data_IF_139141587938
#
_entry.id   IF_139141587938
#
_cell.length_a   1.000
_cell.length_b   1.000
_cell.length_c   1.000
_cell.angle_alpha   90.00
_cell.angle_beta   90.00
_cell.angle_gamma   90.00
#
_symmetry.space_group_name_H-M   'P 1'
#
loop_
_entity.id
_entity.type
_entity.pdbx_description
1 polymer ?
#
# COMPACT_ATOMS: atom_id res chain seq x y z
N UNK A 1 15.52 -6.69 -27.46
CA UNK A 1 16.80 -5.81 -27.40
C UNK A 1 17.06 -5.12 -26.50
N UNK A 2 16.47 -4.41 -25.57
CA UNK A 2 16.82 -3.91 -24.55
C UNK A 2 16.96 -4.53 -23.07
N UNK A 3 16.09 -6.00 -23.33
CA UNK A 3 16.35 -6.62 -22.15
C UNK A 3 17.59 -7.44 -21.81
N UNK A 4 18.69 -7.55 -22.95
CA UNK A 4 20.11 -8.67 -22.88
C UNK A 4 21.19 -7.20 -22.37
N UNK A 5 20.74 -5.86 -21.89
CA UNK A 5 21.41 -4.91 -22.09
C UNK A 5 22.39 -4.93 -20.66
N UNK A 6 21.55 -4.87 -19.21
CA UNK A 6 21.75 -5.39 -17.98
C UNK A 6 22.75 -6.23 -18.29
N UNK A 7 22.86 -8.01 -18.57
CA UNK A 7 23.35 -9.42 -18.63
C UNK A 7 24.26 -8.50 -19.14
N UNK A 8 24.63 -7.82 -20.25
CA UNK A 8 25.88 -7.91 -21.14
C UNK A 8 26.73 -6.62 -20.44
N UNK A 9 26.14 -5.70 -19.85
CA UNK A 9 26.85 -4.88 -19.09
C UNK A 9 27.61 -5.51 -17.75
N UNK A 10 27.06 -6.34 -17.42
CA UNK A 10 27.43 -7.50 -15.92
C UNK A 10 28.59 -8.24 -16.11
N UNK A 11 28.47 -9.02 -17.44
CA UNK A 11 29.61 -9.69 -17.86
C UNK A 11 30.54 -8.59 -18.45
N UNK A 12 30.39 -7.57 -19.21
CA UNK A 12 32.04 -6.48 -19.32
C UNK A 12 32.39 -6.07 -18.16
N UNK A 13 31.57 -5.81 -17.05
CA UNK A 13 32.01 -5.53 -15.71
C UNK A 13 32.49 -6.48 -15.07
N UNK A 14 32.22 -7.39 -15.19
CA UNK A 14 33.15 -8.56 -14.82
C UNK A 14 34.51 -8.99 -15.22
N UNK A 15 34.37 -8.78 -16.55
CA UNK A 15 36.03 -8.87 -17.06
C UNK A 15 36.63 -8.08 -17.07
N UNK A 16 36.16 -6.55 -17.02
CA UNK A 16 36.72 -5.93 -16.80
C UNK A 16 37.16 -6.06 -15.07
N UNK A 17 37.03 -5.93 -14.24
CA UNK A 17 36.99 -6.57 -13.00
C UNK A 17 38.31 -7.81 -12.68
N UNK A 18 38.14 -8.54 -13.37
CA UNK A 18 39.07 -9.73 -13.83
C UNK A 18 40.63 -9.11 -14.38
N UNK A 19 40.47 -8.59 -15.57
CA UNK A 19 41.52 -7.84 -16.12
C UNK A 19 42.64 -6.77 -15.35
N UNK A 20 41.38 -6.06 -14.46
CA UNK A 20 42.15 -4.62 -13.59
C UNK A 20 42.98 -5.60 -12.62
N UNK A 21 41.83 -7.26 -12.13
CA UNK A 21 42.87 -7.41 -10.72
C UNK A 21 44.15 -8.15 -11.02
N UNK A 22 44.44 -8.41 -12.48
CA UNK A 22 45.67 -8.50 -12.82
C UNK A 22 46.43 -7.56 -13.12
N UNK A 23 46.21 -6.62 -14.18
CA UNK A 23 46.62 -5.36 -14.51
C UNK A 23 46.92 -4.32 -12.98
N UNK A 24 46.03 -4.26 -12.07
CA UNK A 24 46.09 -2.88 -11.20
C UNK A 24 45.35 -3.43 -10.14
N UNK A 25 45.94 -4.28 -9.18
CA UNK A 25 45.83 -5.11 -8.33
C UNK A 25 45.67 -4.23 -7.21
N UNK A 26 46.98 -3.31 -6.90
CA UNK A 26 46.23 -2.21 -6.00
C UNK A 26 44.41 -1.04 -5.72
N UNK A 27 45.00 -0.70 -7.00
CA UNK A 27 43.76 0.03 -7.46
C UNK A 27 42.44 -0.07 -7.43
N UNK A 28 42.81 -1.89 -7.63
CA UNK A 28 41.42 -2.67 -7.27
C UNK A 28 40.82 -2.85 -5.96
N UNK A 29 41.86 -2.99 -5.40
CA UNK A 29 41.74 -3.28 -3.87
C UNK A 29 41.50 -2.13 -2.73
N UNK A 30 41.97 -0.81 -3.55
CA UNK A 30 41.39 -0.09 -2.59
C UNK A 30 40.28 0.54 -3.20
N UNK A 31 39.77 0.69 -4.18
CA UNK A 31 38.40 1.07 -4.84
C UNK A 31 37.11 -0.01 -4.06
N UNK A 32 37.76 -1.14 -4.05
CA UNK A 32 36.75 -2.33 -3.05
C UNK A 32 36.68 -2.12 -1.96
N UNK A 33 38.04 -1.28 -1.35
CA UNK A 33 38.11 -1.00 0.15
C UNK A 33 36.82 0.26 0.72
N UNK A 34 37.05 1.02 -0.48
CA UNK A 34 36.66 2.35 -0.59
C UNK A 34 34.93 2.15 -0.65
N UNK A 35 34.58 1.54 -1.40
CA UNK A 35 33.00 0.56 -1.62
C UNK A 35 32.29 0.40 -0.79
N UNK A 36 33.19 -0.72 -0.12
CA UNK A 36 32.86 -1.72 0.93
C UNK A 36 32.69 -0.50 2.40
N UNK A 37 33.56 0.53 2.54
CA UNK A 37 33.77 0.71 3.77
C UNK A 37 32.47 1.90 3.46
N UNK A 38 32.30 2.53 2.46
CA UNK A 38 30.75 3.30 2.33
C UNK A 38 29.67 2.64 2.64
N UNK A 39 29.63 1.46 1.53
CA UNK A 39 28.46 0.34 1.90
C UNK A 39 28.50 0.14 3.56
N UNK A 40 29.48 -0.43 4.20
CA UNK A 40 28.94 -0.40 5.94
C UNK A 40 28.48 0.36 6.08
N UNK A 41 29.20 1.87 5.87
CA UNK A 41 28.63 2.92 6.44
C UNK A 41 27.09 3.55 5.92
N UNK A 42 26.70 2.99 4.80
CA UNK A 42 25.20 3.52 4.41
C UNK A 42 24.66 2.39 4.93
N UNK A 43 24.83 0.95 5.18
CA UNK A 43 24.27 -0.18 6.26
C UNK A 43 23.77 0.42 7.79
N UNK A 44 24.86 0.97 8.24
CA UNK A 44 24.61 1.57 9.43
C UNK A 44 23.70 2.73 9.83
N UNK A 45 23.95 3.57 9.13
CA UNK A 45 22.86 4.80 9.05
C UNK A 45 21.03 3.93 8.76
N UNK A 46 21.42 3.07 7.94
CA UNK A 46 19.88 1.60 7.43
C UNK A 46 19.55 1.44 8.75
N UNK A 47 20.61 0.65 9.74
CA UNK A 47 20.36 0.06 10.79
C UNK A 47 19.40 1.03 12.20
N UNK A 48 20.27 2.39 12.17
CA UNK A 48 20.03 3.55 12.97
C UNK A 48 18.67 3.99 12.66
N UNK A 49 18.39 4.36 11.30
CA UNK A 49 17.08 4.85 10.28
C UNK A 49 15.59 3.35 10.96
N UNK A 50 16.12 2.31 10.77
CA UNK A 50 15.13 1.39 10.97
C UNK A 50 14.57 1.11 12.41
N UNK A 51 15.38 1.88 13.63
CA UNK A 51 15.29 1.40 15.03
C UNK A 51 14.57 2.87 15.21
N UNK A 52 14.50 4.14 14.78
CA UNK A 52 14.03 4.66 14.70
C UNK A 52 12.42 4.40 13.97
N UNK A 53 12.38 3.85 12.78
CA UNK A 53 11.13 3.89 12.34
C UNK A 53 9.77 2.93 13.25
N UNK A 54 10.69 1.31 13.89
CA UNK A 54 10.32 1.07 14.52
C UNK A 54 9.93 1.58 15.96
N UNK A 55 10.03 2.48 16.67
CA UNK A 55 9.98 3.40 17.49
C UNK A 55 8.70 4.03 17.53
N UNK A 56 8.73 4.78 15.55
CA UNK A 56 7.60 5.90 15.39
C UNK A 56 6.49 4.67 15.42
N UNK A 57 6.54 3.15 15.09
CA UNK A 57 5.40 2.28 14.47
C UNK A 57 4.41 2.13 16.29
N UNK A 58 5.69 1.66 16.99
CA UNK A 58 5.42 1.70 18.29
C UNK A 58 4.43 2.72 18.92
N UNK A 59 5.03 3.97 18.66
CA UNK A 59 4.77 5.08 18.96
C UNK A 59 2.53 5.46 18.66
N UNK A 60 2.95 5.30 17.49
CA UNK A 60 1.78 5.27 16.49
C UNK A 60 0.47 3.96 16.90
N UNK A 61 1.06 2.54 17.22
CA UNK A 61 0.34 1.83 17.86
C UNK A 61 -0.59 1.97 19.27
N UNK A 62 0.58 2.87 20.28
CA UNK A 62 0.08 3.32 21.32
C UNK A 62 -0.91 4.59 21.14
N UNK A 63 -0.82 5.38 20.33
CA UNK A 63 -1.27 6.62 20.32
C UNK A 63 -3.51 6.19 20.16
N UNK A 64 -3.72 6.86 20.82
CA UNK A 64 -5.27 7.21 20.89
C UNK A 64 -5.69 7.87 19.88
N UNK A 65 -6.06 7.85 18.34
CA UNK A 65 -6.25 8.73 17.40
C UNK A 65 -7.40 9.88 17.67
N UNK A 66 -8.25 9.39 18.32
CA UNK A 66 -9.96 10.14 18.27
C UNK A 66 -9.40 11.21 19.55
N UNK A 67 -8.51 10.80 20.38
CA UNK A 67 -8.22 10.91 21.70
C UNK A 67 -7.11 12.82 21.50
N UNK A 68 -6.46 12.14 20.53
CA UNK A 68 -5.28 13.16 19.66
C UNK A 68 -6.21 14.16 18.65
N UNK A 69 -7.32 13.81 18.15
CA UNK A 69 -8.16 14.83 17.08
C UNK A 69 -8.54 15.46 18.00
N UNK A 70 -9.04 15.27 19.34
CA UNK A 70 -9.87 16.36 20.31
C UNK A 70 -8.85 17.09 20.29
N UNK A 71 -7.97 16.94 20.66
CA UNK A 71 -6.48 18.30 21.42
C UNK A 71 -5.84 18.99 19.92
N UNK A 72 -5.99 18.23 19.22
CA UNK A 72 -5.46 19.07 17.74
C UNK A 72 -6.24 19.70 16.64
N UNK A 73 -7.26 19.05 16.80
CA UNK A 73 -8.76 20.17 16.13
C UNK A 73 -8.48 21.54 15.90
N UNK A 74 -8.79 22.17 14.70
CA UNK A 74 -8.88 23.43 14.81
C UNK A 74 -10.18 24.15 13.81
N UNK A 75 -10.57 25.30 14.02
CA UNK A 75 -11.79 25.90 13.66
C UNK A 75 -11.91 24.82 11.52
N UNK A 76 -11.18 24.74 11.12
CA UNK A 76 -10.70 24.40 9.64
C UNK A 76 -10.68 22.53 9.41
N UNK A 77 -11.06 22.18 10.82
CA UNK A 77 -10.88 20.65 10.50
C UNK A 77 -12.39 20.54 11.05
N UNK A 78 -12.24 19.07 9.85
CA UNK A 78 -13.52 18.14 9.54
C UNK A 78 -14.05 17.70 10.94
N UNK A 79 -15.26 17.50 10.96
CA UNK A 79 -15.55 16.49 12.02
C UNK A 79 -15.28 15.25 12.33
N UNK A 80 -14.88 14.51 13.11
CA UNK A 80 -14.32 13.07 13.00
C UNK A 80 -15.40 12.18 12.33
N UNK A 81 -16.57 12.42 12.44
CA UNK A 81 -17.60 11.37 12.13
C UNK A 81 -18.28 11.52 10.52
N UNK A 82 -17.87 12.99 10.34
CA UNK A 82 -18.15 13.34 8.85
C UNK A 82 -16.87 12.52 8.12
N UNK A 83 -16.08 12.28 8.38
CA UNK A 83 -15.40 11.52 7.67
C UNK A 83 -15.15 10.31 6.85
N UNK A 84 -14.94 9.58 5.46
CA UNK A 84 -15.65 8.72 5.09
C UNK A 84 -14.73 7.99 4.28
N UNK A 85 -14.27 7.24 3.84
CA UNK A 85 -13.19 6.40 3.59
C UNK A 85 -13.89 5.68 2.30
N UNK A 86 -13.66 5.58 1.24
CA UNK A 86 -13.78 4.96 0.34
C UNK A 86 -12.32 3.77 -0.13
N UNK A 87 -12.53 2.76 0.10
CA UNK A 87 -11.91 1.41 0.46
C UNK A 87 -11.56 0.57 -1.32
N UNK A 88 -10.91 0.81 -2.04
CA UNK A 88 -11.22 0.18 -2.95
C UNK A 88 -10.32 -0.93 -3.73
N UNK A 89 -10.56 -2.44 -4.17
CA UNK A 89 -10.42 -3.40 -3.98
C UNK A 89 -10.67 -4.20 -5.61
N UNK A 90 -9.21 -3.98 -6.05
CA UNK A 90 -9.13 -4.19 -7.29
C UNK A 90 -9.25 -5.85 -7.35
N UNK A 91 -9.90 -6.72 -8.18
CA UNK A 91 -10.21 -8.25 -7.82
C UNK A 91 -9.89 -8.87 -9.60
N UNK A 92 -8.74 -9.39 -9.38
CA UNK A 92 -8.55 -10.21 -10.70
C UNK A 92 -8.09 -11.88 -10.54
N UNK A 93 -8.97 -12.71 -10.75
CA UNK A 93 -8.52 -14.49 -10.24
C UNK A 93 -8.20 -14.49 -8.50
N UNK A 94 -8.67 -13.66 -7.61
CA UNK A 94 -8.11 -14.13 -6.53
C UNK A 94 -9.30 -15.06 -5.72
N UNK A 95 -8.59 -15.84 -5.17
CA UNK A 95 -9.69 -16.99 -4.60
C UNK A 95 -10.66 -16.12 -3.02
N UNK A 96 -11.66 -16.71 -3.29
CA UNK A 96 -12.45 -16.39 -1.80
C UNK A 96 -12.25 -16.27 -0.34
N UNK A 97 -11.30 -17.46 -0.25
CA UNK A 97 -10.37 -17.26 0.73
C UNK A 97 -9.71 -16.12 1.18
N UNK A 98 -9.11 -16.13 0.52
CA UNK A 98 -8.14 -14.67 0.45
C UNK A 98 -9.11 -13.21 0.35
N UNK A 99 -10.19 -12.99 -0.31
CA UNK A 99 -10.92 -11.91 -0.48
C UNK A 99 -12.02 -12.11 0.97
N UNK A 100 -12.62 -13.25 1.70
CA UNK A 100 -13.35 -13.26 2.72
C UNK A 100 -12.30 -12.50 4.03
N UNK A 101 -10.95 -12.94 4.15
CA UNK A 101 -9.98 -13.04 5.11
C UNK A 101 -9.73 -11.11 4.67
N UNK A 102 -9.07 -10.65 3.74
CA UNK A 102 -8.81 -9.47 3.65
C UNK A 102 -9.84 -8.53 4.19
N UNK A 103 -11.60 -9.08 3.74
CA UNK A 103 -12.38 -8.13 3.98
C UNK A 103 -13.11 -8.27 5.77
N UNK A 104 -12.68 -9.17 6.51
CA UNK A 104 -12.91 -9.99 7.78
C UNK A 104 -12.04 -8.66 8.36
N UNK A 105 -10.89 -8.94 8.01
CA UNK A 105 -9.78 -8.00 8.59
C UNK A 105 -10.10 -6.27 8.37
N UNK A 106 -10.59 -6.24 7.32
CA UNK A 106 -11.18 -4.71 7.35
C UNK A 106 -12.43 -4.07 8.01
N UNK A 107 -13.27 -5.10 8.58
CA UNK A 107 -14.29 -5.01 9.28
C UNK A 107 -13.87 -5.03 10.57
N UNK A 108 -12.65 -5.51 11.06
CA UNK A 108 -12.16 -5.05 12.57
C UNK A 108 -11.56 -3.78 12.41
N UNK A 109 -11.71 -2.33 11.61
CA UNK A 109 -11.19 -1.61 11.60
C UNK A 109 -12.20 -0.45 12.44
N UNK A 110 -11.80 0.35 13.36
CA UNK A 110 -12.40 1.56 14.14
C UNK A 110 -13.45 2.06 13.46
N UNK A 111 -14.98 2.28 13.37
CA UNK A 111 -15.58 2.79 13.24
C UNK A 111 -16.10 2.42 11.10
N UNK A 112 -15.82 0.94 11.45
CA UNK A 112 -16.25 0.15 9.67
C UNK A 112 -17.57 0.37 8.97
N UNK A 113 -18.21 0.17 10.03
CA UNK A 113 -19.76 0.22 9.71
C UNK A 113 -20.22 1.48 9.44
N UNK A 114 -19.70 3.07 10.01
CA UNK A 114 -20.40 4.00 9.86
C UNK A 114 -19.53 5.04 8.96
N UNK A 115 -17.88 4.64 8.77
CA UNK A 115 -16.83 5.17 8.19
C UNK A 115 -16.53 4.41 6.66
N UNK A 116 -16.12 3.17 6.55
CA UNK A 116 -15.53 2.70 5.49
C UNK A 116 -16.71 1.91 4.75
N UNK A 117 -17.12 2.67 3.45
CA UNK A 117 -17.43 2.43 2.45
C UNK A 117 -16.33 1.49 1.61
N UNK A 118 -16.65 -0.03 1.34
CA UNK A 118 -16.10 -0.64 0.18
C UNK A 118 -15.99 -1.14 -1.33
N UNK A 119 -15.34 -1.02 -2.01
CA UNK A 119 -15.51 -0.50 -3.40
C UNK A 119 -14.80 -1.96 -4.02
N UNK A 120 -15.69 -3.32 -4.47
CA UNK A 120 -14.78 -4.33 -5.52
C UNK A 120 -14.98 -3.94 -6.42
N UNK A 121 -14.06 -3.76 -7.37
CA UNK A 121 -14.01 -3.51 -8.70
C UNK A 121 -13.32 -4.69 -9.24
N UNK A 122 -14.02 -5.17 -9.59
CA UNK A 122 -13.99 -6.74 -10.31
C UNK A 122 -13.70 -6.62 -11.78
N UNK A 123 -12.85 -7.57 -12.45
CA UNK A 123 -12.90 -7.49 -14.16
C UNK A 123 -13.82 -8.60 -14.75
N UNK A 124 -14.44 -8.36 -15.71
CA UNK A 124 -15.47 -9.47 -16.46
C UNK A 124 -14.12 -10.20 -17.34
N UNK A 125 -12.89 -9.83 -17.46
CA UNK A 125 -11.93 -10.85 -17.74
C UNK A 125 -12.13 -12.57 -16.35
N UNK A 126 -12.57 -12.36 -15.34
CA UNK A 126 -12.39 -13.43 -14.61
C UNK A 126 -13.72 -13.80 -14.71
N UNK A 127 -13.85 -15.27 -15.10
CA UNK A 127 -15.51 -15.88 -14.52
C UNK A 127 -16.10 -15.90 -13.32
N UNK A 128 -17.44 -15.75 -13.50
CA UNK A 128 -18.26 -15.94 -12.57
C UNK A 128 -17.89 -14.58 -11.62
N UNK A 129 -17.10 -13.45 -12.39
CA UNK A 129 -17.03 -12.21 -11.34
C UNK A 129 -17.99 -11.78 -10.48
N UNK A 130 -19.06 -11.52 -11.02
CA UNK A 130 -20.62 -11.34 -10.76
C UNK A 130 -20.81 -11.71 -9.47
N UNK A 131 -20.96 -13.15 -9.86
CA UNK A 131 -21.58 -14.05 -8.74
C UNK A 131 -20.37 -13.91 -7.59
N UNK A 132 -18.85 -14.15 -7.53
CA UNK A 132 -18.56 -13.72 -6.57
C UNK A 132 -18.43 -12.19 -5.47
N UNK A 133 -18.66 -10.98 -6.91
CA UNK A 133 -18.72 -9.91 -6.14
C UNK A 133 -20.09 -9.90 -5.40
N UNK A 134 -21.06 -10.61 -5.73
CA UNK A 134 -22.43 -10.25 -5.07
C UNK A 134 -22.46 -11.32 -4.12
N UNK A 135 -21.49 -12.11 -3.94
CA UNK A 135 -21.68 -13.20 -2.60
C UNK A 135 -20.88 -12.56 -1.42
N UNK A 136 -19.77 -11.79 -1.79
CA UNK A 136 -18.87 -11.05 -0.80
C UNK A 136 -19.86 -10.06 -0.36
N UNK A 137 -20.85 -9.42 -1.51
CA UNK A 137 -21.58 -7.96 -0.76
C UNK A 137 -22.75 -8.72 -0.10
N UNK A 138 -22.79 -9.52 -0.33
CA UNK A 138 -24.07 -10.31 0.48
C UNK A 138 -23.82 -10.66 1.92
N UNK A 139 -22.45 -11.23 2.12
CA UNK A 139 -22.24 -11.38 3.56
C UNK A 139 -21.33 -10.39 4.50
N UNK A 140 -20.93 -9.42 3.46
CA UNK A 140 -20.08 -8.06 4.29
C UNK A 140 -21.06 -6.75 4.04
N UNK A 141 -22.24 -6.89 4.25
CA UNK A 141 -23.76 -5.82 4.16
C UNK A 141 -23.53 -4.96 5.18
N UNK A 142 -23.96 -5.55 6.39
CA UNK A 142 -23.66 -5.45 7.87
C UNK A 142 -22.43 -4.83 8.55
N UNK A 143 -21.12 -4.89 7.87
CA UNK A 143 -19.97 -4.88 8.32
C UNK A 143 -19.53 -3.67 8.13
N UNK A 144 -19.86 -3.26 7.15
CA UNK A 144 -19.15 -1.51 6.51
C UNK A 144 -20.13 -0.93 6.41
N UNK A 145 -20.16 0.55 6.15
CA UNK A 145 -21.19 1.97 5.94
C UNK A 145 -21.85 1.15 4.38
N UNK A 146 -20.99 0.73 3.40
CA UNK A 146 -21.90 0.46 2.68
C UNK A 146 -20.55 -0.59 1.64
N UNK A 147 -21.16 -1.37 0.99
CA UNK A 147 -20.10 -2.40 -0.07
C UNK A 147 -20.93 -2.04 -1.19
N UNK A 148 -20.24 -1.56 -2.10
CA UNK A 148 -20.82 -2.05 -3.81
C UNK A 148 -19.40 -2.61 -4.64
N UNK A 149 -20.18 -3.05 -5.70
CA UNK A 149 -19.23 -3.60 -6.80
C UNK A 149 -19.20 -3.03 -7.92
N UNK A 150 -18.07 -3.01 -8.99
CA UNK A 150 -18.52 -2.68 -10.37
C UNK A 150 -17.88 -3.49 -11.04
N UNK A 151 -18.18 -3.85 -12.21
CA UNK A 151 -17.37 -5.07 -13.28
C UNK A 151 -16.85 -4.28 -14.11
N UNK A 152 -15.52 -4.52 -14.49
CA UNK A 152 -14.53 -3.56 -15.78
C UNK A 152 -14.85 -4.13 -17.23
N UNK A 153 -15.92 -4.13 -17.83
CA UNK A 153 -15.81 -4.87 -18.97
C UNK A 153 -14.60 -5.65 -20.17
N UNK A 154 -14.58 -6.15 -20.76
CA UNK A 154 -13.69 -6.60 -21.69
C UNK A 154 -13.69 -6.01 -23.08
N UNK A 155 -12.32 -5.51 -23.44
CA UNK A 155 -12.34 -5.28 -25.00
C UNK A 155 -13.07 -3.58 -25.49
N UNK A 156 -12.71 -3.42 -24.35
CA UNK A 156 -13.09 -1.59 -24.38
C UNK A 156 -11.73 -1.10 -25.47
N UNK A 157 -12.45 -0.55 -26.83
CA UNK A 157 -11.43 0.20 -27.64
C UNK A 157 -10.80 1.21 -27.01
N UNK A 158 -9.31 1.04 -27.36
CA UNK A 158 -8.16 1.87 -27.05
C UNK A 158 -7.66 1.51 -25.66
N UNK A 159 -8.44 0.74 -24.69
CA UNK A 159 -7.86 0.71 -23.62
C UNK A 159 -6.98 -0.64 -23.36
N UNK A 160 -5.59 -0.48 -22.67
CA UNK A 160 -5.20 -1.34 -22.01
C UNK A 160 -5.67 -2.27 -20.84
N UNK A 161 -6.40 -3.20 -20.57
CA UNK A 161 -6.83 -3.62 -19.35
C UNK A 161 -5.60 -3.52 -18.77
N UNK A 162 -5.82 -3.32 -17.09
CA UNK A 162 -4.90 -3.20 -16.48
C UNK A 162 -5.54 -2.75 -14.81
N UNK A 163 -4.68 -3.47 -14.07
CA UNK A 163 -5.03 -3.07 -12.12
C UNK A 163 -5.75 -1.58 -12.90
N UNK A 164 -5.45 -0.50 -13.07
CA UNK A 164 -5.49 1.16 -13.37
C UNK A 164 -6.18 1.31 -14.43
N UNK A 165 -6.37 0.50 -15.13
CA UNK A 165 -7.90 0.88 -15.91
C UNK A 165 -9.26 0.47 -15.47
N UNK A 166 -9.14 -0.91 -14.49
CA UNK A 166 -10.11 -1.49 -13.69
C UNK A 166 -10.50 -0.53 -12.75
N UNK A 167 -9.49 0.26 -12.09
CA UNK A 167 -9.50 0.59 -10.80
C UNK A 167 -10.49 2.66 -11.33
N UNK A 168 -9.56 3.10 -12.41
CA UNK A 168 -10.55 4.19 -13.04
C UNK A 168 -12.02 4.12 -13.15
N UNK A 169 -12.41 2.67 -14.10
CA UNK A 169 -13.63 2.55 -14.29
C UNK A 169 -14.24 2.39 -13.24
N UNK A 170 -13.63 1.72 -11.96
CA UNK A 170 -14.69 1.68 -10.61
C UNK A 170 -14.98 3.01 -10.04
N UNK A 171 -14.09 3.69 -9.88
CA UNK A 171 -14.61 5.09 -9.61
C UNK A 171 -15.18 5.82 -10.45
N UNK A 172 -15.32 6.15 -11.54
CA UNK A 172 -16.06 6.77 -12.43
C UNK A 172 -17.32 6.34 -12.17
N UNK A 173 -17.77 4.91 -12.42
CA UNK A 173 -19.40 4.17 -11.95
C UNK A 173 -19.61 4.55 -11.00
N UNK A 174 -18.47 4.82 -9.80
CA UNK A 174 -19.13 4.92 -8.09
C UNK A 174 -19.60 6.07 -8.16
N UNK A 175 -18.66 6.94 -9.00
CA UNK A 175 -19.76 8.82 -8.64
C UNK A 175 -20.68 9.04 -9.77
N UNK A 176 -20.71 8.33 -11.11
CA UNK A 176 -21.85 8.63 -11.47
C UNK A 176 -23.19 7.95 -11.19
N UNK A 177 -22.97 6.74 -9.93
CA UNK A 177 -24.61 6.21 -9.74
C UNK A 177 -24.53 6.27 -8.39
N UNK A 178 -23.54 7.37 -7.55
CA UNK A 178 -23.57 6.59 -6.47
C UNK A 178 -23.44 8.03 -6.08
N UNK A 179 -22.30 9.26 -5.84
CA UNK A 179 -21.97 10.42 -5.54
C UNK A 179 -23.09 11.27 -6.14
N UNK A 180 -23.63 11.05 -7.31
CA UNK A 180 -24.65 12.05 -7.64
C UNK A 180 -26.00 11.65 -7.89
N UNK A 181 -26.51 10.27 -7.06
CA UNK A 181 -27.78 10.03 -7.23
C UNK A 181 -27.81 9.97 -5.62
N UNK A 182 -26.73 9.77 -4.50
CA UNK A 182 -27.21 9.98 -3.05
C UNK A 182 -26.62 11.47 -2.51
N UNK A 183 -26.46 12.30 -3.21
CA UNK A 183 -25.54 13.66 -3.29
C UNK A 183 -24.51 13.66 -2.10
N UNK A 184 -23.65 12.89 -1.80
CA UNK A 184 -22.65 12.48 -1.06
C UNK A 184 -21.93 13.94 -0.91
N UNK A 185 -21.02 14.34 0.05
CA UNK A 185 -20.59 15.30 0.03
C UNK A 185 -18.41 14.85 0.04
N UNK A 186 -18.35 14.81 -1.28
CA UNK A 186 -16.88 14.27 -1.91
C UNK A 186 -15.77 15.02 -0.70
N UNK A 187 -16.39 16.32 -0.54
CA UNK A 187 -15.18 17.09 0.65
C UNK A 187 -14.32 16.38 1.89
N UNK A 188 -15.44 15.22 2.56
CA UNK A 188 -15.56 14.16 3.18
C UNK A 188 -14.62 12.82 2.99
N UNK A 189 -14.50 12.65 1.74
CA UNK A 189 -13.77 11.22 1.39
C UNK A 189 -12.55 11.34 1.67
N UNK A 190 -12.16 10.03 1.88
CA UNK A 190 -10.51 10.04 1.78
C UNK A 190 -10.36 8.36 0.85
N UNK A 191 -9.97 8.43 -0.60
CA UNK A 191 -9.43 7.21 -1.52
C UNK A 191 -8.23 6.53 -0.75
N UNK A 192 -8.83 5.34 -0.71
CA UNK A 192 -8.06 3.92 -0.38
C UNK A 192 -7.80 3.32 -1.22
N UNK A 193 -6.33 2.65 -1.73
CA UNK A 193 -6.58 1.52 -2.80
C UNK A 193 -6.01 0.85 -2.77
N UNK A 194 -6.56 -0.45 -2.33
CA UNK A 194 -5.27 -1.56 -1.61
C UNK A 194 -5.35 -3.06 -2.38
N UNK A 195 -4.38 -3.46 -2.38
CA UNK A 195 -4.41 -4.95 -3.14
C UNK A 195 -5.28 -5.73 -2.20
N UNK A 196 -5.48 -6.74 -2.97
CA UNK A 196 -6.73 -7.97 -2.84
C UNK A 196 -6.22 -9.10 -1.56
N UNK A 197 -4.98 -8.88 -1.28
CA UNK A 197 -4.47 -8.94 0.14
C UNK A 197 -3.91 -8.31 0.97
N UNK A 198 -4.04 -7.47 0.94
CA UNK A 198 -3.53 -6.37 1.97
C UNK A 198 -4.26 -6.58 3.38
N UNK A 199 -3.11 -6.86 4.30
CA UNK A 199 -4.23 -6.48 5.92
C UNK A 199 -3.55 -5.15 6.78
N UNK A 200 -4.58 -4.38 6.76
CA UNK A 200 -4.76 -3.45 7.55
C UNK A 200 -4.00 -3.50 9.08
N UNK A 201 -3.53 -2.59 10.12
CA UNK A 201 -3.05 -2.50 11.36
C UNK A 201 -4.71 -2.21 11.96
N UNK A 202 -5.14 -2.72 12.98
CA UNK A 202 -6.52 -2.16 13.70
C UNK A 202 -6.85 -0.87 13.98
N UNK A 203 -6.16 0.26 13.44
CA UNK A 203 -6.11 1.84 13.98
C UNK A 203 -5.64 2.66 12.99
N UNK A 204 -5.73 1.57 11.85
CA UNK A 204 -4.82 2.44 10.47
C UNK A 204 -5.93 3.58 9.99
N UNK A 205 -6.93 3.47 9.78
CA UNK A 205 -8.35 3.60 9.14
C UNK A 205 -8.95 5.06 10.42
N UNK A 206 -8.66 5.09 11.72
CA UNK A 206 -8.55 5.94 12.74
C UNK A 206 -7.41 6.67 12.37
N UNK A 207 -6.37 6.38 12.71
CA UNK A 207 -5.05 7.58 11.99
C UNK A 207 -5.12 8.29 10.87
N UNK A 208 -5.86 7.19 9.76
CA UNK A 208 -6.17 7.95 9.01
C UNK A 208 -7.61 9.15 8.99
N UNK A 209 -8.37 9.10 9.38
CA UNK A 209 -9.31 9.83 9.70
C UNK A 209 -8.76 11.00 10.98
N UNK A 210 -8.07 10.78 11.18
CA UNK A 210 -7.20 12.49 12.32
C UNK A 210 -6.39 12.91 11.35
N UNK A 211 -5.53 12.38 10.41
CA UNK A 211 -4.89 12.59 9.82
C UNK A 211 -5.56 13.44 8.59
N UNK A 212 -6.55 13.44 7.67
CA UNK A 212 -7.40 13.64 7.11
C UNK A 212 -8.02 14.96 7.41
N UNK A 213 -8.77 14.77 8.83
CA UNK A 213 -9.73 15.91 9.49
C UNK A 213 -9.11 16.75 9.75
N UNK A 214 -7.56 17.03 10.46
CA UNK A 214 -6.83 18.03 10.95
C UNK A 214 -6.36 18.96 9.61
N UNK A 215 -5.82 18.48 8.06
CA UNK A 215 -4.93 18.70 7.57
C UNK A 215 -5.67 19.52 6.86
N UNK A 216 -5.31 20.99 6.74
CA UNK A 216 -5.61 21.72 5.79
C UNK A 216 -5.89 21.58 4.38
N UNK A 217 -4.71 20.73 4.02
CA UNK A 217 -4.12 20.47 2.18
C UNK A 217 -4.53 18.86 2.23
N UNK A 218 -5.92 18.66 2.69
CA UNK A 218 -6.07 16.94 2.91
C UNK A 218 -6.30 16.55 1.78
N UNK A 219 -7.36 17.48 0.49
CA UNK A 219 -7.21 16.90 -1.30
C UNK A 219 -6.00 16.71 -1.85
N UNK A 220 -4.80 17.68 -1.29
CA UNK A 220 -3.67 17.80 -1.66
C UNK A 220 -1.87 17.02 -1.43
N UNK A 221 -2.42 15.78 -0.06
CA UNK A 221 -1.66 15.14 0.52
C UNK A 221 -2.22 13.64 0.06
N UNK A 222 -1.04 13.00 0.04
CA UNK A 222 -0.99 11.65 -0.57
C UNK A 222 -0.71 10.24 1.27
N UNK A 223 -1.52 9.84 2.21
CA UNK A 223 -0.92 9.13 2.83
C UNK A 223 -0.70 8.05 2.19
N UNK A 224 1.05 7.25 2.83
CA UNK A 224 1.68 6.01 2.67
C UNK A 224 1.45 5.16 4.06
N UNK A 225 1.07 4.20 4.51
CA UNK A 225 1.32 3.59 5.25
C UNK A 225 2.70 2.52 4.87
N UNK A 226 3.57 2.37 5.95
CA UNK A 226 4.70 1.19 6.22
C UNK A 226 4.67 0.09 5.17
N UNK A 227 5.09 -0.55 4.01
CA UNK A 227 4.81 -1.89 3.65
C UNK A 227 5.52 -2.88 4.73
N UNK A 228 4.67 -3.89 4.83
CA UNK A 228 5.70 -5.00 5.92
C UNK A 228 5.76 -6.27 5.79
N UNK A 229 6.22 -6.98 5.32
CA UNK A 229 6.13 -8.48 4.42
C UNK A 229 6.35 -9.43 5.74
N UNK A 230 5.73 -9.41 6.42
CA UNK A 230 5.63 -10.33 8.39
C UNK A 230 4.07 -11.34 7.77
N UNK A 231 3.54 -10.83 7.28
CA UNK A 231 2.15 -11.25 6.83
C UNK A 231 1.86 -12.92 6.62
N UNK A 232 2.88 -13.58 6.66
CA UNK A 232 3.39 -15.24 6.09
C UNK A 232 4.40 -15.42 5.93
N UNK A 233 5.53 -14.84 6.80
CA UNK A 233 6.77 -14.78 6.76
C UNK A 233 7.05 -16.39 7.52
N UNK A 234 6.47 -16.98 7.67
CA UNK A 234 6.75 -18.35 8.24
C UNK A 234 6.66 -19.49 7.52
N UNK A 235 5.57 -19.30 6.49
CA UNK A 235 4.90 -20.19 5.19
C UNK A 235 5.66 -19.83 4.09
N UNK A 236 6.58 -18.90 3.93
CA UNK A 236 7.21 -19.22 2.52
C UNK A 236 8.30 -19.49 2.88
N UNK A 237 9.26 -19.79 1.69
CA UNK A 237 10.91 -20.05 2.03
C UNK A 237 11.56 -19.58 2.38
N UNK A 238 12.37 -20.45 3.32
CA UNK A 238 13.47 -19.58 3.89
C UNK A 238 14.38 -18.53 3.49
N UNK A 239 14.77 -18.65 1.89
CA UNK A 239 15.86 -17.64 1.48
C UNK A 239 14.62 -16.38 1.18
N UNK A 240 13.27 -16.61 0.83
CA UNK A 240 12.42 -15.21 0.66
C UNK A 240 12.03 -14.50 1.89
N UNK A 241 12.64 -15.57 3.44
CA UNK A 241 12.62 -14.46 4.32
C UNK A 241 13.89 -13.62 4.84
N UNK A 242 14.57 -14.17 4.08
CA UNK A 242 15.77 -13.18 4.41
C UNK A 242 15.23 -12.00 3.43
N UNK A 243 14.99 -11.98 2.00
CA UNK A 243 14.74 -11.10 1.55
C UNK A 243 13.51 -9.99 1.94
N UNK A 244 12.38 -10.94 2.32
CA UNK A 244 11.41 -9.67 2.95
C UNK A 244 11.63 -9.43 4.03
N UNK A 245 12.58 -9.51 4.79
CA UNK A 245 12.97 -8.85 6.44
C UNK A 245 13.58 -8.03 6.01
N UNK A 246 14.94 -7.86 5.20
CA UNK A 246 15.43 -7.04 3.98
C UNK A 246 14.82 -5.77 3.52
N UNK A 247 14.05 -6.59 2.89
CA UNK A 247 13.12 -5.09 1.94
C UNK A 247 12.12 -4.49 3.06
N UNK A 248 11.43 -4.91 3.91
CA UNK A 248 10.95 -4.52 4.63
C UNK A 248 11.68 -3.32 5.76
N UNK A 249 12.84 -3.69 6.19
CA UNK A 249 13.42 -2.97 6.55
C UNK A 249 14.09 -1.59 5.83
N UNK A 250 14.24 -1.83 5.38
CA UNK A 250 14.64 -0.74 4.08
C UNK A 250 13.28 0.17 3.77
N UNK A 251 12.41 -0.28 3.67
CA UNK A 251 10.77 0.26 3.52
C UNK A 251 10.95 1.21 4.37
N UNK A 252 11.18 0.87 5.42
CA UNK A 252 10.84 1.23 7.12
C UNK A 252 11.79 2.56 7.55
N UNK A 253 13.09 2.32 7.31
CA UNK A 253 14.29 3.37 7.08
C UNK A 253 13.93 4.27 6.25
N UNK A 254 13.43 4.41 4.56
CA UNK A 254 13.74 5.08 3.87
C UNK A 254 12.15 5.81 3.92
N UNK A 255 11.53 5.77 5.02
CA UNK A 255 10.52 6.24 5.34
C UNK A 255 10.36 7.39 6.61
N UNK A 256 11.27 6.24 7.98
CA UNK A 256 11.09 6.97 8.77
C UNK A 256 12.58 8.29 8.47
N UNK A 257 13.67 8.26 7.89
CA UNK A 257 14.48 8.76 7.89
C UNK A 257 15.15 8.93 5.96
N UNK A 258 14.72 9.61 5.30
CA UNK A 258 14.83 9.72 3.93
C UNK A 258 16.24 10.23 3.60
N UNK A 259 17.16 10.89 4.48
CA UNK A 259 17.95 11.24 4.45
C UNK A 259 19.39 10.25 4.30
N UNK A 260 19.10 9.13 4.90
CA UNK A 260 20.37 8.08 4.82
C UNK A 260 20.92 7.46 3.48
#
# INVERSE_FOLDING_TARGET
MLDGIPGFIAWIALLVSIASAVAFPLTLTLTAALVATYTAFRFFLAGIANAMGIRRIKEWEATDWYRKYLQDRGPDSLDWNSVQHLVIVPIYNESMKILIRTLDQLSLQENATTQISVLLAMEAAEPDSYQKAQTLNRQFADQFANIYFTVHPRGLIGEMQCKSANLAWAINRFFENVVDEEGLNIDNYVLTTMDADTRWHEKHFAALTYHFAINENRHRTFWQAPIRYHGNIWQVNPLMRIINTYATAFELAYLAAPWW
#
